data_IF_387388559665
#
_entry.id   IF_387388559665
#
_cell.length_a   1.000
_cell.length_b   1.000
_cell.length_c   1.000
_cell.angle_alpha   90.00
_cell.angle_beta   90.00
_cell.angle_gamma   90.00
#
_symmetry.space_group_name_H-M   'P 1'
#
loop_
_entity.id
_entity.type
_entity.pdbx_description
1 polymer ?
#
# COMPACT_ATOMS: atom_id res chain seq x y z
N UNK A 1 18.27 -10.16 3.24
CA UNK A 1 18.76 -11.21 3.16
C UNK A 1 17.71 -12.60 3.31
N UNK A 2 17.44 -13.60 2.55
CA UNK A 2 16.68 -14.45 2.36
C UNK A 2 16.94 -15.36 2.70
N UNK A 3 17.21 -16.23 4.04
CA UNK A 3 17.79 -17.02 4.80
C UNK A 3 16.84 -18.11 4.87
N UNK A 4 16.66 -19.43 3.45
CA UNK A 4 15.88 -20.10 3.33
C UNK A 4 16.95 -21.58 4.19
N UNK A 5 16.59 -22.51 5.29
CA UNK A 5 17.24 -23.32 5.09
C UNK A 5 17.76 -24.47 4.61
N UNK A 6 16.48 -24.04 3.36
CA UNK A 6 16.33 -25.72 2.31
C UNK A 6 17.16 -25.52 1.33
N UNK A 7 18.24 -24.39 1.36
CA UNK A 7 18.57 -23.70 -0.07
C UNK A 7 19.78 -23.62 0.31
N UNK A 8 20.91 -24.10 0.87
CA UNK A 8 22.00 -24.19 1.49
C UNK A 8 22.59 -24.79 -0.52
N UNK A 9 23.57 -24.32 -0.91
CA UNK A 9 24.51 -24.47 -1.62
C UNK A 9 25.63 -25.64 -1.27
N UNK A 10 25.69 -26.31 -2.05
CA UNK A 10 27.21 -27.54 -1.27
C UNK A 10 28.20 -26.79 -0.59
N UNK A 11 28.81 -25.44 -1.07
CA UNK A 11 29.74 -24.88 -1.27
C UNK A 11 29.34 -23.83 0.33
N UNK A 12 28.19 -24.09 1.25
CA UNK A 12 27.43 -23.09 2.49
C UNK A 12 27.29 -21.86 1.57
N UNK A 13 27.41 -21.49 0.72
CA UNK A 13 26.91 -20.30 0.05
C UNK A 13 24.97 -20.20 0.57
N UNK A 14 24.69 -18.45 0.64
CA UNK A 14 23.03 -18.10 0.89
C UNK A 14 22.49 -18.99 -0.27
N UNK A 15 20.92 -18.91 -0.45
CA UNK A 15 20.66 -19.16 -1.66
C UNK A 15 20.75 -18.11 -3.05
N UNK A 16 21.49 -17.81 -3.71
CA UNK A 16 21.41 -17.46 -5.29
C UNK A 16 20.25 -16.99 -5.80
N UNK A 17 19.85 -15.50 -5.85
CA UNK A 17 18.21 -15.26 -6.53
C UNK A 17 19.17 -14.79 -8.25
N UNK A 18 18.90 -15.72 -9.22
CA UNK A 18 19.29 -15.64 -10.53
C UNK A 18 18.10 -15.27 -10.99
N UNK A 19 18.68 -13.89 -11.65
CA UNK A 19 17.52 -12.85 -12.51
C UNK A 19 18.34 -13.53 -14.31
N UNK A 20 17.35 -13.35 -15.05
CA UNK A 20 17.10 -13.54 -16.65
C UNK A 20 16.55 -12.42 -16.90
N UNK A 21 17.38 -11.48 -17.88
CA UNK A 21 16.79 -10.14 -18.52
C UNK A 21 17.31 -10.69 -20.04
N UNK A 22 15.88 -10.23 -20.54
CA UNK A 22 16.06 -10.55 -22.20
C UNK A 22 16.84 -10.03 -23.13
N UNK A 23 17.55 -10.31 -23.44
CA UNK A 23 18.83 -9.79 -24.45
C UNK A 23 17.87 -8.42 -25.18
N UNK A 24 17.12 -8.03 -25.84
CA UNK A 24 16.21 -7.17 -26.61
C UNK A 24 15.41 -6.21 -25.56
N UNK A 25 15.72 -6.42 -24.15
CA UNK A 25 14.89 -5.43 -23.06
C UNK A 25 15.46 -4.29 -23.85
N UNK A 26 14.70 -3.14 -23.78
CA UNK A 26 15.17 -1.61 -23.90
C UNK A 26 14.32 -1.16 -22.98
N UNK A 27 14.95 -0.04 -22.28
CA UNK A 27 14.03 0.55 -20.91
C UNK A 27 15.05 0.79 -19.59
N UNK A 28 14.54 1.21 -18.34
CA UNK A 28 14.43 0.98 -17.43
C UNK A 28 13.84 -0.22 -16.52
N UNK A 29 14.00 -1.01 -15.34
CA UNK A 29 13.67 -1.88 -14.46
C UNK A 29 14.36 -1.57 -13.41
N UNK A 30 13.29 -1.46 -12.45
CA UNK A 30 13.54 -2.08 -10.74
C UNK A 30 13.01 -3.03 -10.25
N UNK A 31 13.96 -3.40 -9.39
CA UNK A 31 14.01 -4.90 -9.30
C UNK A 31 14.29 -4.78 -7.54
N UNK A 32 12.99 -5.22 -7.11
CA UNK A 32 13.02 -5.34 -5.49
C UNK A 32 12.87 -6.55 -4.72
N UNK A 33 13.85 -7.07 -4.08
CA UNK A 33 14.04 -8.66 -3.47
C UNK A 33 13.83 -8.15 -1.75
N UNK A 34 12.44 -8.26 -1.64
CA UNK A 34 12.14 -8.37 -0.04
C UNK A 34 12.36 -9.65 0.35
N UNK A 35 12.28 -10.23 1.94
CA UNK A 35 11.93 -10.88 2.44
C UNK A 35 10.54 -11.04 2.59
N UNK A 36 9.97 -12.24 3.06
CA UNK A 36 8.52 -12.38 3.10
C UNK A 36 8.12 -11.50 4.03
N UNK A 37 7.07 -10.24 4.00
CA UNK A 37 6.66 -9.60 4.75
C UNK A 37 6.09 -10.14 6.54
N UNK A 38 6.42 -9.30 7.59
CA UNK A 38 5.97 -10.19 8.98
C UNK A 38 4.46 -9.64 8.98
N UNK A 39 3.58 -9.99 9.92
CA UNK A 39 2.13 -9.36 10.26
C UNK A 39 2.15 -8.09 10.27
N UNK A 40 1.55 -7.54 9.76
CA UNK A 40 1.35 -5.97 9.35
C UNK A 40 2.69 -5.02 8.94
N UNK A 41 3.56 -5.64 8.64
CA UNK A 41 4.58 -5.19 7.66
C UNK A 41 4.29 -4.94 6.16
N UNK A 42 3.85 -3.37 6.09
CA UNK A 42 4.17 -2.93 4.95
C UNK A 42 5.05 -3.49 3.34
N UNK A 43 4.71 -4.54 2.81
CA UNK A 43 5.27 -5.07 1.51
C UNK A 43 4.79 -3.95 -0.28
N UNK A 44 5.44 -4.31 -0.64
CA UNK A 44 5.76 -3.67 -1.99
C UNK A 44 5.30 -4.85 -2.80
N UNK A 45 4.24 -4.56 -3.75
CA UNK A 45 3.81 -5.92 -4.02
C UNK A 45 3.57 -5.29 -6.14
N UNK A 46 3.65 -6.12 -6.79
CA UNK A 46 3.92 -5.13 -7.99
C UNK A 46 2.62 -6.57 -8.86
N UNK A 47 2.19 -7.07 -8.29
CA UNK A 47 0.89 -8.69 -8.36
C UNK A 47 -0.53 -7.30 -8.80
N UNK A 48 -1.16 -7.36 -9.89
CA UNK A 48 -2.13 -6.44 -10.31
C UNK A 48 -3.52 -7.53 -9.57
N UNK A 49 -3.20 -8.69 -9.17
CA UNK A 49 -4.02 -9.48 -8.44
C UNK A 49 -4.01 -9.62 -7.00
N UNK A 50 -3.25 -8.93 -6.16
CA UNK A 50 -3.45 -8.44 -4.94
C UNK A 50 -4.31 -7.25 -4.95
N UNK A 51 -4.07 -6.08 -5.73
CA UNK A 51 -5.08 -5.05 -5.86
C UNK A 51 -6.64 -5.44 -5.54
N UNK A 52 -7.54 -4.35 -4.69
CA UNK A 52 -8.79 -5.14 -4.25
C UNK A 52 -9.58 -3.59 -5.42
N UNK A 53 -10.00 -4.28 -6.84
CA UNK A 53 -10.18 -3.29 -7.76
C UNK A 53 -11.54 -3.41 -7.24
N UNK A 54 -12.37 -2.22 -8.13
CA UNK A 54 -13.77 -1.63 -7.86
C UNK A 54 -14.50 -1.29 -6.65
N UNK A 55 -13.58 -0.60 -5.72
CA UNK A 55 -13.89 -0.01 -4.57
C UNK A 55 -14.11 1.29 -4.86
N UNK A 56 -13.51 1.84 -5.95
CA UNK A 56 -13.72 3.22 -6.44
C UNK A 56 -14.80 3.90 -6.02
N UNK A 57 -15.35 5.25 -5.47
CA UNK A 57 -16.57 5.99 -5.61
C UNK A 57 -17.82 5.42 -4.75
N UNK A 58 -17.25 4.24 -3.67
CA UNK A 58 -17.90 3.80 -2.40
C UNK A 58 -17.57 4.20 -1.19
N UNK A 59 -18.56 4.19 -0.56
CA UNK A 59 -18.12 4.82 0.64
C UNK A 59 -17.23 4.11 1.16
N UNK A 60 -16.39 4.48 2.21
CA UNK A 60 -15.53 3.80 3.58
C UNK A 60 -16.21 2.48 4.00
N UNK A 61 -16.90 2.82 4.68
CA UNK A 61 -18.51 1.04 5.20
C UNK A 61 -18.26 0.41 4.17
N UNK A 62 -18.85 0.76 2.62
CA UNK A 62 -19.37 -0.08 1.88
C UNK A 62 -18.24 -0.90 1.45
N UNK A 63 -16.83 -0.21 1.28
CA UNK A 63 -15.47 -0.74 0.92
C UNK A 63 -14.92 -1.46 1.82
N UNK A 64 -14.86 -1.45 3.01
CA UNK A 64 -14.54 -2.30 4.71
C UNK A 64 -15.60 -3.37 4.05
N UNK A 65 -16.76 -3.24 4.29
CA UNK A 65 -17.77 -4.41 4.26
C UNK A 65 -17.56 -5.16 3.03
N UNK A 66 -17.19 -4.98 1.85
CA UNK A 66 -16.51 -5.55 0.68
C UNK A 66 -15.33 -6.14 0.40
N UNK A 67 -14.66 -5.61 1.67
CA UNK A 67 -13.14 -5.85 1.65
C UNK A 67 -13.32 -6.94 2.52
N UNK A 68 -13.80 -7.47 3.81
CA UNK A 68 -14.06 -8.11 4.89
C UNK A 68 -14.71 -9.49 4.40
N UNK A 69 -15.61 -9.57 3.58
CA UNK A 69 -16.22 -10.36 2.50
C UNK A 69 -15.55 -11.57 2.03
N UNK A 70 -14.15 -10.86 1.90
CA UNK A 70 -12.82 -11.42 0.71
C UNK A 70 -11.51 -11.75 1.91
N UNK A 71 -11.93 -11.72 3.05
CA UNK A 71 -11.33 -11.94 4.02
C UNK A 71 -9.91 -11.04 4.06
N UNK A 72 -10.33 -9.75 3.90
CA UNK A 72 -8.89 -8.59 3.88
C UNK A 72 -9.81 -7.44 4.93
N UNK A 73 -8.94 -6.63 5.38
CA UNK A 73 -9.32 -5.45 5.91
C UNK A 73 -8.49 -4.23 5.86
N UNK A 74 -8.35 -3.31 6.25
CA UNK A 74 -7.74 -2.17 5.67
C UNK A 74 -6.94 -1.64 6.55
N UNK A 75 -5.68 -2.02 6.64
CA UNK A 75 -4.35 -1.50 7.26
C UNK A 75 -3.73 -0.06 7.30
N UNK A 76 -4.24 0.38 6.19
CA UNK A 76 -3.65 1.92 6.36
C UNK A 76 -4.91 2.94 5.50
N UNK A 77 -5.40 4.07 5.73
CA UNK A 77 -6.01 4.88 5.23
C UNK A 77 -4.98 6.16 4.39
N UNK A 78 -5.22 6.09 3.23
CA UNK A 78 -4.92 7.31 3.20
C UNK A 78 -5.73 8.33 2.51
N UNK A 79 -5.26 9.58 2.94
CA UNK A 79 -6.65 10.98 2.88
C UNK A 79 -6.06 11.67 1.63
N UNK A 80 -6.55 11.97 1.08
CA UNK A 80 -6.10 13.46 0.23
C UNK A 80 -7.45 14.05 0.11
N UNK A 81 -6.29 15.73 -0.12
CA UNK A 81 -6.78 16.79 0.42
C UNK A 81 -6.56 17.42 -0.94
N UNK A 82 -6.93 18.79 -1.75
CA UNK A 82 -6.43 19.30 -2.69
C UNK A 82 -4.94 19.20 -2.21
N UNK A 83 -4.11 19.06 -3.18
CA UNK A 83 -2.48 19.35 -2.81
C UNK A 83 -1.40 18.69 -1.38
N UNK A 84 -2.26 18.21 -0.98
CA UNK A 84 -2.12 17.25 0.59
C UNK A 84 -2.39 15.75 0.25
N UNK A 85 -1.77 14.60 1.42
CA UNK A 85 -2.11 13.41 0.99
C UNK A 85 -1.43 12.97 2.69
N UNK A 86 -2.13 12.92 3.61
CA UNK A 86 -1.35 12.26 4.68
C UNK A 86 -2.09 10.53 5.09
N UNK A 87 -1.37 9.81 5.85
CA UNK A 87 -1.96 8.90 6.29
C UNK A 87 -2.99 8.73 7.66
N UNK A 88 -4.01 8.70 7.97
CA UNK A 88 -4.98 8.80 9.40
C UNK A 88 -5.41 7.91 9.46
N UNK A 89 -5.91 7.55 11.18
CA UNK A 89 -6.81 6.68 11.58
C UNK A 89 -7.91 6.57 11.63
N UNK A 90 -8.60 5.19 11.46
CA UNK A 90 -9.37 4.93 11.24
C UNK A 90 -10.70 5.88 11.64
N UNK A 91 -10.26 6.03 13.20
CA UNK A 91 -11.62 6.86 14.09
C UNK A 91 -11.41 8.61 13.40
N UNK A 92 -10.67 8.74 12.79
CA UNK A 92 -10.69 10.18 12.01
C UNK A 92 -11.04 10.20 10.62
N UNK A 93 -11.74 8.81 9.71
CA UNK A 93 -12.61 8.65 9.02
C UNK A 93 -13.70 8.94 8.86
N UNK A 94 -14.71 9.51 8.33
CA UNK A 94 -15.78 9.24 8.30
C UNK A 94 -16.32 8.46 7.32
N UNK A 95 -17.29 7.45 7.39
CA UNK A 95 -17.76 6.32 7.09
C UNK A 95 -18.38 6.69 5.71
N UNK A 96 -18.93 7.75 5.40
CA UNK A 96 -19.67 8.49 4.43
C UNK A 96 -18.75 8.93 3.77
N UNK A 97 -17.21 9.33 3.74
CA UNK A 97 -16.36 9.44 2.68
C UNK A 97 -15.86 8.27 1.53
N UNK A 98 -15.34 8.77 0.01
CA UNK A 98 -15.18 7.80 -0.59
C UNK A 98 -14.20 7.75 -1.28
N UNK A 99 -14.02 6.50 -1.62
CA UNK A 99 -12.45 5.48 -2.15
C UNK A 99 -12.41 6.30 -3.36
N UNK A 100 -10.96 6.71 -3.06
CA UNK A 100 -10.31 7.36 -4.74
C UNK A 100 -9.39 6.67 -5.27
N UNK A 101 -9.32 6.77 -6.68
CA UNK A 101 -8.70 5.97 -7.64
C UNK A 101 -9.31 4.89 -7.97
N UNK A 102 -8.72 3.88 -8.54
CA UNK A 102 -9.11 2.54 -9.04
C UNK A 102 -9.32 1.45 -7.92
N UNK A 103 -8.87 1.97 -6.53
CA UNK A 103 -9.53 0.66 -5.39
C UNK A 103 -8.67 0.86 -4.35
N UNK A 104 -8.32 -0.33 -3.62
CA UNK A 104 -7.29 -0.53 -2.98
C UNK A 104 -6.21 -1.48 -2.81
N UNK A 105 -4.93 -0.91 -2.32
CA UNK A 105 -3.73 -0.92 -2.53
C UNK A 105 -3.49 -2.22 -1.65
N UNK A 106 -2.42 -3.78 -2.50
CA UNK A 106 -2.21 -4.18 -1.07
C UNK A 106 -1.10 -3.51 -0.02
N UNK A 107 -1.11 -3.64 1.38
CA UNK A 107 -0.38 -3.19 2.36
C UNK A 107 0.60 -4.06 3.06
N UNK A 108 0.05 -4.83 3.50
CA UNK A 108 0.24 -6.19 4.84
C UNK A 108 -0.20 -7.30 4.32
N UNK A 109 0.71 -9.00 4.78
CA UNK A 109 -0.36 -9.81 4.32
C UNK A 109 -2.40 -9.87 5.04
N UNK A 110 -3.05 -9.80 4.22
CA UNK A 110 -4.44 -9.75 4.80
C UNK A 110 -5.22 -8.72 4.61
N UNK A 111 -4.06 -7.49 4.43
CA UNK A 111 -4.78 -6.12 4.29
C UNK A 111 -4.22 -5.12 3.44
N UNK A 112 -5.31 -4.30 3.39
CA UNK A 112 -4.67 -2.98 1.92
C UNK A 112 -4.76 -1.67 2.74
N UNK A 113 -3.61 -1.38 1.75
CA UNK A 113 -3.77 0.56 1.85
C UNK A 113 -5.54 0.99 1.22
N UNK A 114 -5.97 1.92 1.98
CA UNK A 114 -7.49 2.36 1.11
C UNK A 114 -7.34 3.94 1.10
N UNK A 115 -7.23 4.08 -0.32
CA UNK A 115 -7.06 5.75 -0.69
C UNK A 115 -8.42 6.51 -0.47
N UNK A 116 -8.43 7.49 -0.54
CA UNK A 116 -9.69 8.21 0.21
C UNK A 116 -9.49 9.24 -0.43
N UNK A 117 -10.56 10.22 -0.95
CA UNK A 117 -10.71 11.66 -1.12
C UNK A 117 -11.37 12.36 -0.31
N UNK A 118 -10.99 13.17 0.15
CA UNK A 118 -11.40 14.07 1.75
C UNK A 118 -12.66 14.47 1.34
N UNK A 119 -14.00 14.80 1.68
CA UNK A 119 -14.75 14.97 1.53
C UNK A 119 -15.70 16.39 3.22
N UNK A 120 -14.37 16.69 3.46
CA UNK A 120 -14.43 17.64 4.49
C UNK A 120 -13.26 18.74 4.83
N UNK A 121 -13.26 19.52 5.42
CA UNK A 121 -11.79 20.59 5.99
C UNK A 121 -10.91 19.30 6.25
N UNK A 122 -9.81 20.31 6.09
CA UNK A 122 -8.07 19.45 6.51
C UNK A 122 -8.10 19.85 7.88
N UNK A 123 -7.98 18.71 9.38
CA UNK A 123 -8.54 19.06 10.24
C UNK A 123 -7.20 19.95 10.61
N UNK A 124 -6.93 20.83 11.64
CA UNK A 124 -5.95 21.31 11.67
C UNK A 124 -4.68 21.71 12.09
N UNK A 125 -4.48 20.68 12.76
CA UNK A 125 -3.01 19.46 13.03
C UNK A 125 -2.44 19.18 11.82
N UNK A 126 -3.47 18.59 10.78
CA UNK A 126 -3.15 18.04 9.68
C UNK A 126 -2.64 19.60 8.43
N UNK A 127 -3.13 20.38 8.39
CA UNK A 127 -2.84 21.67 8.02
C UNK A 127 -1.73 22.28 8.46
N UNK A 128 -1.40 22.41 9.66
CA UNK A 128 -0.13 22.82 10.53
C UNK A 128 1.14 21.93 9.48
N UNK A 129 0.72 20.72 9.83
CA UNK A 129 1.81 19.55 8.85
C UNK A 129 2.18 19.99 7.66
N UNK A 130 0.93 19.94 6.71
CA UNK A 130 0.71 20.76 5.61
C UNK A 130 1.78 22.31 5.14
N UNK A 131 1.21 22.90 5.98
CA UNK A 131 2.31 24.50 5.99
C UNK A 131 3.71 23.89 5.93
N UNK A 132 3.97 23.03 7.29
CA UNK A 132 5.24 23.19 7.59
C UNK A 132 6.05 22.39 6.17
N UNK A 133 5.29 21.85 5.77
CA UNK A 133 6.43 20.94 4.77
C UNK A 133 6.23 22.03 3.38
N UNK A 134 5.69 22.52 3.70
CA UNK A 134 5.18 23.61 2.62
C UNK A 134 6.62 25.27 3.06
N UNK A 135 6.65 25.08 3.71
CA UNK A 135 7.38 26.48 4.66
C UNK A 135 8.60 26.50 4.84
N UNK A 136 9.26 24.81 4.57
CA UNK A 136 10.33 24.23 4.59
C UNK A 136 11.20 23.92 3.64
N UNK A 137 10.73 24.53 2.43
CA UNK A 137 11.32 24.08 0.79
C UNK A 137 11.65 25.81 0.48
#
# INVERSE_FOLDING_TARGET
>A
MIHDPACRTASGAECPIGLRVPLRFKGHAFISIGRKAGPGEPYASTSPKDAAHGLAGMTVARAEAALARKGLRVGRYNVYWPQWGTSLPRTRIPSRWKVSGDGADPYSPGTVLLPIDAQGPMPPDVADQARRHWDGK
#
